data_IF_405847634895
#
_entry.id   IF_405847634895
#
_cell.length_a   1.000
_cell.length_b   1.000
_cell.length_c   1.000
_cell.angle_alpha   90.00
_cell.angle_beta   90.00
_cell.angle_gamma   90.00
#
_symmetry.space_group_name_H-M   'P 1'
#
loop_
_entity.id
_entity.type
_entity.pdbx_description
1 polymer ?
#
# COMPACT_ATOMS: atom_id res chain seq x y z
N UNK A 1 1.61 -12.69 -11.62
CA UNK A 1 2.28 -12.06 -10.95
C UNK A 1 3.79 -11.98 -10.82
N UNK A 2 4.34 -13.63 -10.88
CA UNK A 2 6.06 -13.81 -11.61
C UNK A 2 6.55 -13.07 -12.67
N UNK A 3 5.49 -13.62 -13.33
CA UNK A 3 5.49 -12.97 -14.91
C UNK A 3 5.69 -11.21 -15.14
N UNK A 4 5.04 -10.44 -14.03
CA UNK A 4 4.89 -9.11 -14.16
C UNK A 4 6.47 -8.66 -13.30
N UNK A 5 6.92 -9.38 -12.56
CA UNK A 5 8.20 -9.29 -12.21
C UNK A 5 9.48 -9.88 -12.78
N UNK A 6 9.05 -11.01 -13.99
CA UNK A 6 10.01 -11.23 -15.28
C UNK A 6 10.14 -10.26 -16.01
N UNK A 7 9.08 -9.79 -16.76
CA UNK A 7 8.62 -8.47 -17.64
C UNK A 7 9.60 -7.32 -17.00
N UNK A 8 9.35 -6.66 -15.65
CA UNK A 8 10.10 -5.70 -15.57
C UNK A 8 11.92 -5.90 -15.56
N UNK A 9 11.88 -6.73 -15.49
CA UNK A 9 13.41 -7.45 -14.80
C UNK A 9 14.28 -7.86 -16.28
N UNK A 10 13.44 -7.47 -17.40
CA UNK A 10 13.81 -7.65 -18.86
C UNK A 10 13.68 -6.28 -19.53
N UNK A 11 12.90 -5.25 -18.88
CA UNK A 11 13.21 -4.40 -19.45
C UNK A 11 14.37 -3.48 -19.54
N UNK A 12 14.57 -2.64 -20.35
CA UNK A 12 15.52 -1.52 -20.52
C UNK A 12 15.29 -0.55 -19.35
N UNK A 13 16.61 0.25 -18.58
CA UNK A 13 16.67 1.57 -18.24
C UNK A 13 15.62 2.35 -18.51
N UNK A 14 15.60 2.78 -19.69
CA UNK A 14 14.54 3.93 -20.51
C UNK A 14 12.61 3.45 -20.19
N UNK A 15 12.72 2.05 -20.44
CA UNK A 15 11.11 1.42 -20.43
C UNK A 15 10.97 1.74 -18.57
N UNK A 16 12.28 1.50 -17.90
CA UNK A 16 12.24 0.97 -16.35
C UNK A 16 11.58 2.54 -15.95
N UNK A 17 12.41 3.63 -15.77
CA UNK A 17 12.46 5.30 -15.57
C UNK A 17 10.96 5.57 -16.54
N UNK A 18 10.20 5.85 -18.01
CA UNK A 18 9.46 5.84 -17.95
C UNK A 18 8.05 5.46 -17.30
N UNK A 19 7.82 3.85 -17.04
CA UNK A 19 7.08 3.30 -16.08
C UNK A 19 7.18 3.90 -14.64
N UNK A 20 8.44 4.22 -14.05
CA UNK A 20 7.94 5.10 -12.88
C UNK A 20 7.43 6.82 -13.10
N UNK A 21 7.89 7.20 -14.53
CA UNK A 21 6.64 8.59 -14.07
C UNK A 21 6.00 8.21 -14.76
N UNK A 22 5.10 7.42 -15.26
CA UNK A 22 4.00 7.05 -15.67
C UNK A 22 2.84 6.51 -14.09
N UNK A 23 3.93 5.64 -13.82
CA UNK A 23 3.11 5.44 -11.95
C UNK A 23 3.06 6.62 -11.35
N UNK A 24 4.49 7.78 -10.92
CA UNK A 24 4.45 8.79 -10.30
C UNK A 24 2.90 9.54 -11.05
N UNK A 25 2.54 9.85 -12.50
CA UNK A 25 1.24 10.59 -12.86
C UNK A 25 -0.03 9.96 -12.64
N UNK A 26 0.30 8.48 -12.50
CA UNK A 26 -1.12 7.96 -11.98
C UNK A 26 -1.55 7.94 -10.57
N UNK A 27 -0.06 7.95 -9.94
CA UNK A 27 -0.51 8.80 -8.43
C UNK A 27 -0.85 9.65 -7.49
N UNK A 28 -0.12 11.01 -8.70
CA UNK A 28 -0.74 12.54 -8.38
C UNK A 28 -2.20 12.68 -8.83
N UNK A 29 -3.04 11.56 -9.82
CA UNK A 29 -4.16 11.74 -10.11
C UNK A 29 -5.08 10.98 -9.31
N UNK A 30 -4.42 10.55 -8.11
CA UNK A 30 -5.42 10.19 -6.68
C UNK A 30 -5.44 10.86 -5.98
N UNK A 31 -4.65 12.20 -5.67
CA UNK A 31 -4.87 13.44 -4.93
C UNK A 31 -6.12 14.00 -4.33
N UNK A 32 -6.17 14.18 -3.29
CA UNK A 32 -7.80 14.61 -3.38
C UNK A 32 -7.99 16.31 -4.06
N UNK A 33 -6.59 17.31 -4.20
CA UNK A 33 -6.86 17.71 -5.16
C UNK A 33 -6.15 18.35 -5.93
N UNK A 34 -6.34 16.94 -6.81
CA UNK A 34 -5.69 16.59 -8.32
C UNK A 34 -6.78 17.17 -9.26
N UNK A 35 -6.13 18.04 -10.29
CA UNK A 35 -6.39 18.33 -11.36
C UNK A 35 -6.82 17.13 -12.44
N UNK A 36 -8.15 17.89 -13.42
CA UNK A 36 -8.37 16.55 -14.40
C UNK A 36 -6.85 16.35 -15.61
N UNK A 37 -6.90 15.74 -15.94
CA UNK A 37 -5.28 15.12 -16.64
C UNK A 37 -5.62 15.70 -17.88
N UNK A 38 -5.06 16.67 -18.91
CA UNK A 38 -5.48 17.06 -20.12
C UNK A 38 -5.08 16.00 -20.76
N UNK A 39 -5.37 15.26 -22.34
CA UNK A 39 -4.93 14.53 -23.44
C UNK A 39 -3.64 14.53 -23.89
N UNK A 40 -2.80 14.03 -23.35
CA UNK A 40 -1.70 13.69 -24.33
C UNK A 40 -2.38 12.07 -24.75
N UNK A 41 -1.83 12.55 -26.54
CA UNK A 41 -1.48 11.25 -27.35
C UNK A 41 -0.98 10.48 -27.22
N UNK A 42 -0.19 10.08 -25.95
CA UNK A 42 0.80 9.36 -26.04
C UNK A 42 0.60 8.04 -25.38
N UNK A 43 0.51 6.34 -25.84
CA UNK A 43 -0.17 5.68 -25.39
C UNK A 43 0.70 5.17 -24.35
N UNK A 44 -0.35 5.07 -22.69
CA UNK A 44 0.25 4.55 -21.45
C UNK A 44 1.10 3.18 -21.88
N UNK A 45 2.63 3.30 -21.11
CA UNK A 45 3.08 1.98 -21.31
C UNK A 45 2.41 0.85 -20.40
N UNK A 46 1.39 0.99 -19.32
CA UNK A 46 0.85 -0.05 -18.53
C UNK A 46 -0.01 -0.91 -19.67
N UNK A 47 -0.42 -0.05 -20.83
CA UNK A 47 -1.22 -0.86 -21.63
C UNK A 47 -0.57 -2.19 -22.48
N UNK A 48 0.89 -2.41 -22.04
CA UNK A 48 1.78 -3.84 -22.50
C UNK A 48 1.87 -4.69 -21.07
N UNK A 49 1.37 -3.87 -19.88
CA UNK A 49 2.18 -4.21 -18.81
C UNK A 49 1.01 -5.35 -17.56
N UNK A 50 -0.59 -4.61 -18.12
CA UNK A 50 -1.01 -5.60 -17.44
C UNK A 50 -2.15 -5.96 -18.63
N UNK A 51 -3.27 -6.86 -18.38
CA UNK A 51 -4.37 -7.40 -19.39
C UNK A 51 -5.54 -6.30 -19.72
N UNK A 52 -5.45 -5.10 -18.78
CA UNK A 52 -6.51 -3.87 -19.07
C UNK A 52 -5.97 -2.90 -18.51
N UNK A 53 -6.31 -2.12 -19.72
CA UNK A 53 -5.45 -0.75 -19.95
C UNK A 53 -5.93 0.47 -18.49
N UNK A 54 -4.99 0.46 -17.54
CA UNK A 54 -5.06 1.64 -16.52
C UNK A 54 -4.71 2.79 -17.11
N UNK A 55 -5.57 3.83 -17.82
CA UNK A 55 -5.31 4.95 -18.25
C UNK A 55 -5.20 5.80 -16.97
N UNK A 56 -4.78 7.42 -16.78
CA UNK A 56 -4.71 8.37 -15.92
C UNK A 56 -6.07 8.29 -15.54
N UNK A 57 -7.10 8.60 -16.54
CA UNK A 57 -8.50 8.46 -16.13
C UNK A 57 -9.31 7.70 -15.04
N UNK A 58 -8.73 6.41 -15.26
CA UNK A 58 -9.16 5.47 -14.24
C UNK A 58 -8.43 5.81 -12.84
N UNK A 59 -7.58 6.27 -12.82
CA UNK A 59 -7.17 6.89 -11.07
C UNK A 59 -7.74 8.10 -10.80
N UNK A 60 -7.71 9.11 -11.53
CA UNK A 60 -8.79 10.40 -12.02
C UNK A 60 -10.34 10.15 -11.18
N UNK A 61 -10.75 9.27 -11.56
CA UNK A 61 -12.34 9.31 -11.40
C UNK A 61 -12.70 8.05 -10.42
N UNK A 62 -11.50 7.40 -10.02
CA UNK A 62 -11.21 6.71 -8.91
C UNK A 62 -10.86 7.36 -7.19
N UNK A 63 -10.61 8.29 -7.72
CA UNK A 63 -9.13 9.15 -6.58
C UNK A 63 -9.55 8.85 -5.03
N UNK A 64 -10.61 9.50 -4.59
CA UNK A 64 -11.27 9.13 -3.53
C UNK A 64 -11.38 8.00 -2.97
N UNK A 65 -11.29 6.74 -3.75
CA UNK A 65 -11.12 5.14 -3.09
C UNK A 65 -9.56 5.14 -3.54
N UNK A 66 -9.10 5.07 -4.53
CA UNK A 66 -7.56 5.06 -4.95
C UNK A 66 -6.63 5.62 -3.38
N UNK A 67 -6.76 6.97 -3.40
CA UNK A 67 -6.06 7.68 -2.16
C UNK A 67 -6.24 7.19 -0.73
N UNK A 68 -7.43 6.62 -0.31
CA UNK A 68 -7.82 5.62 1.13
C UNK A 68 -7.25 4.36 1.18
N UNK A 69 -6.82 3.74 -0.16
CA UNK A 69 -6.19 2.18 -0.15
C UNK A 69 -4.94 2.79 -0.15
N UNK A 70 -4.51 3.81 -0.55
CA UNK A 70 -2.88 3.95 -0.73
C UNK A 70 -2.41 4.73 0.68
N UNK A 71 -2.93 5.46 1.20
CA UNK A 71 -2.94 5.99 3.17
C UNK A 71 -3.11 4.91 3.59
N UNK A 72 -3.98 3.69 4.07
CA UNK A 72 -4.18 2.65 3.95
C UNK A 72 -2.58 1.48 3.74
N UNK A 73 -2.32 1.57 2.75
CA UNK A 73 -1.01 0.70 2.30
C UNK A 73 0.15 1.22 3.22
N UNK A 74 0.29 2.83 3.38
CA UNK A 74 1.33 3.32 3.96
C UNK A 74 0.85 2.92 5.49
N UNK A 75 0.43 3.35 5.96
CA UNK A 75 -0.06 3.29 7.42
C UNK A 75 0.19 1.92 7.90
N UNK A 76 -0.05 0.72 7.18
CA UNK A 76 -0.21 -0.63 7.56
C UNK A 76 0.30 -1.90 6.96
N UNK A 77 1.30 -0.90 5.39
CA UNK A 77 2.41 -2.06 4.96
C UNK A 77 3.65 -1.39 5.36
N UNK A 78 3.82 0.62 4.98
CA UNK A 78 4.91 0.63 4.67
C UNK A 78 5.76 0.98 5.96
N UNK A 79 5.06 1.04 7.62
CA UNK A 79 5.02 1.83 8.58
C UNK A 79 5.32 0.21 9.21
N UNK A 80 4.53 -0.77 8.67
CA UNK A 80 5.03 -1.87 9.48
C UNK A 80 6.76 -2.32 8.73
N UNK A 81 7.07 -2.26 7.34
CA UNK A 81 8.58 -2.72 6.71
C UNK A 81 9.37 -1.23 7.33
N UNK A 82 9.19 -0.50 7.55
CA UNK A 82 10.12 0.74 7.35
C UNK A 82 10.01 1.33 8.55
N UNK A 83 9.16 1.49 9.53
CA UNK A 83 8.71 2.17 10.62
C UNK A 83 9.35 3.27 10.85
N UNK A 84 9.34 4.69 10.03
CA UNK A 84 9.73 5.24 9.63
C UNK A 84 8.61 6.74 10.20
N UNK A 85 7.50 6.00 10.76
CA UNK A 85 6.59 7.25 11.23
C UNK A 85 6.15 7.22 12.96
N UNK A 86 7.24 6.10 13.56
CA UNK A 86 7.22 6.23 14.78
C UNK A 86 8.48 6.59 15.67
N UNK A 87 8.52 7.73 15.61
CA UNK A 87 10.30 8.78 15.85
C UNK A 87 10.14 7.37 17.19
N UNK A 88 12.09 7.18 16.99
CA UNK A 88 12.54 6.28 18.01
C UNK A 88 12.81 7.48 19.18
N UNK A 89 12.44 6.75 20.38
CA UNK A 89 12.86 7.97 21.75
C UNK A 89 14.14 7.16 21.96
N UNK A 90 14.99 7.71 21.75
CA UNK A 90 16.14 7.47 22.21
C UNK A 90 16.38 8.16 23.62
N UNK A 91 16.96 7.30 24.35
CA UNK A 91 17.19 7.72 25.80
C UNK A 91 18.14 8.17 26.15
N UNK A 92 17.81 9.37 26.20
CA UNK A 92 19.39 10.89 26.35
C UNK A 92 19.58 10.62 27.98
N UNK A 93 19.27 9.86 28.66
CA UNK A 93 20.09 9.54 29.84
C UNK A 93 21.30 8.98 29.69
N UNK A 94 21.68 8.26 28.70
CA UNK A 94 23.25 8.06 28.13
C UNK A 94 23.69 8.92 27.60
N UNK A 95 23.57 10.55 27.30
CA UNK A 95 23.98 11.06 26.46
C UNK A 95 24.94 11.84 27.61
N UNK A 96 26.63 11.84 27.58
CA UNK A 96 27.58 12.60 28.63
C UNK A 96 28.12 13.81 27.72
N UNK A 97 27.61 14.73 28.55
CA UNK A 97 28.63 16.01 27.62
C UNK A 97 30.26 15.50 27.54
N UNK A 98 30.65 15.44 26.60
CA UNK A 98 32.01 15.20 26.09
C UNK A 98 33.22 16.70 26.73
N UNK A 99 33.69 16.80 27.80
CA UNK A 99 34.55 17.69 28.37
C UNK A 99 36.04 17.18 27.84
N UNK A 100 37.13 17.90 27.16
CA UNK A 100 38.10 16.99 27.05
C UNK A 100 40.00 18.01 27.51
N UNK A 101 40.28 17.35 28.68
CA UNK A 101 41.91 17.69 28.82
C UNK A 101 42.95 17.11 27.82
N UNK A 102 44.23 18.10 28.46
CA UNK A 102 45.81 18.09 28.09
C UNK A 102 45.96 16.51 27.95
N UNK A 103 46.94 16.49 27.56
CA UNK A 103 47.86 17.25 26.17
C UNK A 103 49.68 16.52 25.89
N UNK A 104 50.51 17.13 25.48
CA UNK A 104 51.89 17.39 25.23
C UNK A 104 52.16 16.15 23.83
N UNK A 105 53.31 16.62 23.31
CA UNK A 105 54.41 17.29 23.46
C UNK A 105 55.39 16.89 22.52
N UNK A 106 56.54 17.33 21.97
CA UNK A 106 57.14 18.81 21.31
C UNK A 106 57.71 18.54 20.21
N UNK A 107 58.51 19.76 19.74
CA UNK A 107 59.01 21.51 20.65
C UNK A 107 59.59 22.06 18.38
N UNK A 108 60.42 23.10 18.62
CA UNK A 108 61.32 24.08 19.31
C UNK A 108 61.11 25.37 18.80
N UNK A 109 62.17 26.19 19.37
CA UNK A 109 62.60 27.53 18.07
C UNK A 109 62.82 29.08 18.78
N UNK A 110 63.77 29.08 19.54
CA UNK A 110 64.14 30.19 20.38
C UNK A 110 63.27 31.91 20.92
N UNK A 111 63.38 31.98 21.66
CA UNK A 111 63.27 33.85 21.87
C UNK A 111 61.89 34.42 22.56
N UNK A 112 61.49 34.86 23.74
CA UNK A 112 60.16 34.98 23.19
C UNK A 112 59.74 36.07 25.44
N UNK A 113 60.46 35.71 26.50
CA UNK A 113 59.81 36.41 27.63
C UNK A 113 58.54 36.43 28.10
N UNK A 114 58.67 35.44 29.38
CA UNK A 114 57.14 35.96 30.67
C UNK A 114 55.50 35.78 30.09
N UNK A 115 55.47 34.15 31.01
CA UNK A 115 54.25 33.93 31.97
C UNK A 115 53.13 34.67 31.60
N UNK A 116 51.85 33.98 31.16
CA UNK A 116 51.02 33.16 32.40
C UNK A 116 49.89 32.27 31.74
N UNK A 117 49.37 31.52 32.62
CA UNK A 117 47.92 30.72 32.62
C UNK A 117 47.58 30.18 31.39
N UNK A 118 47.50 28.88 31.11
CA UNK A 118 46.41 28.03 30.46
C UNK A 118 45.22 28.19 29.15
N UNK A 119 45.35 27.56 28.40
CA UNK A 119 44.40 27.04 27.62
C UNK A 119 44.62 26.17 26.46
N UNK A 120 43.02 24.97 26.42
CA UNK A 120 43.00 23.92 26.00
C UNK A 120 43.69 23.97 24.55
N UNK A 121 43.86 22.26 23.81
CA UNK A 121 44.21 21.99 22.29
C UNK A 121 43.21 22.31 21.79
N UNK A 122 42.94 22.32 19.91
CA UNK A 122 42.86 22.03 18.77
C UNK A 122 43.49 21.51 18.07
N UNK A 123 42.77 20.46 17.26
CA UNK A 123 43.32 19.71 15.82
C UNK A 123 44.26 19.03 15.98
N UNK A 124 44.42 17.58 15.01
CA UNK A 124 43.64 17.30 14.30
C UNK A 124 44.54 15.92 13.74
N UNK A 125 43.66 15.06 13.89
CA UNK A 125 44.04 13.65 12.88
C UNK A 125 42.56 13.06 12.27
N UNK A 126 42.96 13.03 10.83
CA UNK A 126 41.84 12.20 9.69
C UNK A 126 41.44 11.01 10.32
N UNK A 127 40.49 10.63 10.57
CA UNK A 127 39.74 8.92 10.69
C UNK A 127 39.76 8.77 9.32
N UNK A 128 39.63 7.59 8.32
CA UNK A 128 39.14 6.92 6.92
C UNK A 128 37.35 6.61 7.03
N UNK A 129 36.99 7.43 6.13
CA UNK A 129 35.84 7.52 5.56
C UNK A 129 35.66 6.25 5.64
N UNK A 130 34.92 5.10 6.94
CA UNK A 130 34.55 3.90 7.06
C UNK A 130 33.48 3.64 5.98
N UNK A 131 33.09 2.68 5.30
CA UNK A 131 32.50 2.11 4.69
C UNK A 131 31.04 2.09 5.40
N UNK A 132 30.03 2.99 5.17
CA UNK A 132 28.87 2.66 5.91
C UNK A 132 27.82 1.25 5.17
N UNK A 133 28.27 0.52 6.68
CA UNK A 133 27.81 -1.25 6.20
C UNK A 133 26.16 -0.58 6.07
N UNK A 134 25.30 -0.98 5.04
CA UNK A 134 23.89 -0.87 4.30
C UNK A 134 23.36 -1.63 5.09
N UNK A 135 23.43 -1.66 6.23
CA UNK A 135 22.07 -1.57 7.01
C UNK A 135 20.97 -1.31 6.22
N UNK A 136 19.91 -2.50 6.01
CA UNK A 136 18.78 -2.20 5.58
C UNK A 136 17.57 -1.69 6.65
N UNK A 137 16.99 -0.69 5.57
CA UNK A 137 15.85 0.35 6.67
C UNK A 137 14.49 -0.89 6.55
N UNK A 138 14.71 -1.98 6.24
CA UNK A 138 13.93 -3.17 6.44
C UNK A 138 14.18 -3.94 7.83
N UNK A 139 12.70 -3.39 8.50
CA UNK A 139 12.19 -4.11 9.36
C UNK A 139 12.42 -5.16 9.63
N UNK A 140 13.29 -6.06 10.10
CA UNK A 140 13.87 -7.54 10.00
C UNK A 140 12.46 -8.46 10.97
N UNK A 141 11.75 -7.67 12.24
CA UNK A 141 10.48 -8.30 12.39
C UNK A 141 9.19 -8.19 11.74
N UNK A 142 9.29 -7.10 10.81
CA UNK A 142 8.18 -6.91 10.09
C UNK A 142 7.33 -8.89 9.49
N UNK A 143 6.15 -8.95 9.64
CA UNK A 143 5.52 -9.97 9.38
C UNK A 143 5.34 -10.16 7.59
N UNK A 144 5.34 -11.21 6.96
CA UNK A 144 4.95 -11.47 5.66
C UNK A 144 3.88 -10.48 5.31
N UNK A 145 3.38 -9.93 4.51
CA UNK A 145 2.20 -9.94 3.42
C UNK A 145 1.70 -10.58 3.38
N UNK A 146 0.47 -11.02 3.83
CA UNK A 146 -0.27 -12.01 3.49
C UNK A 146 -2.20 -11.57 3.35
N UNK A 147 -1.95 -11.06 2.31
CA UNK A 147 -3.73 -10.29 1.96
C UNK A 147 -4.76 -11.18 2.53
N UNK A 148 -4.70 -12.33 2.44
CA UNK A 148 -5.84 -13.46 3.33
C UNK A 148 -5.59 -13.06 4.89
N UNK A 149 -4.80 -12.68 5.44
CA UNK A 149 -5.38 -12.06 6.94
C UNK A 149 -5.84 -11.23 7.01
N UNK A 150 -6.51 -10.40 5.94
CA UNK A 150 -7.68 -9.28 6.15
C UNK A 150 -8.98 -9.72 6.64
N UNK A 151 -9.51 -9.13 7.65
CA UNK A 151 -10.22 -9.26 8.41
C UNK A 151 -11.50 -9.48 7.34
N UNK A 152 -12.38 -10.25 7.85
CA UNK A 152 -13.72 -11.10 6.56
C UNK A 152 -14.70 -9.98 6.33
N UNK A 153 -15.13 -8.98 7.33
CA UNK A 153 -15.34 -7.82 6.78
C UNK A 153 -15.13 -6.86 5.97
N UNK A 154 -13.53 -7.33 5.48
CA UNK A 154 -12.57 -6.09 5.04
C UNK A 154 -12.65 -6.63 3.50
N UNK A 155 -13.17 -8.41 3.42
CA UNK A 155 -13.02 -9.01 2.43
C UNK A 155 -14.55 -9.41 1.64
N UNK A 156 -15.88 -8.96 2.18
CA UNK A 156 -16.94 -9.05 2.00
C UNK A 156 -17.26 -8.46 1.10
N UNK A 157 -18.21 -8.88 -0.03
CA UNK A 157 -19.61 -8.06 -0.25
C UNK A 157 -20.86 -8.10 0.17
N UNK A 158 -21.81 -7.35 0.00
CA UNK A 158 -23.32 -7.37 -0.20
C UNK A 158 -24.05 -7.29 -0.94
N UNK A 159 -24.84 -8.27 -1.33
CA UNK A 159 -25.40 -8.45 -2.86
C UNK A 159 -26.93 -8.36 -2.70
N UNK A 160 -27.51 -8.07 -3.17
CA UNK A 160 -28.87 -7.86 -3.60
C UNK A 160 -29.75 -8.28 -5.04
N UNK A 161 -30.77 -9.81 -4.99
CA UNK A 161 -31.14 -9.93 -6.40
C UNK A 161 -32.07 -9.09 -6.57
N UNK A 162 -32.83 -8.94 -7.99
CA UNK A 162 -34.00 -9.07 -8.39
C UNK A 162 -35.27 -9.57 -7.52
N UNK A 163 -36.09 -9.02 -7.63
CA UNK A 163 -37.29 -9.22 -6.60
C UNK A 163 -38.25 -10.71 -7.58
N UNK A 164 -38.58 -11.55 -6.98
CA UNK A 164 -38.57 -12.74 -7.91
C UNK A 164 -37.73 -13.80 -8.78
N UNK A 165 -36.59 -13.63 -8.32
CA UNK A 165 -35.13 -13.91 -9.22
C UNK A 165 -34.06 -13.73 -8.15
N UNK A 166 -34.17 -14.76 -7.55
CA UNK A 166 -32.85 -15.13 -6.13
C UNK A 166 -31.85 -15.15 -7.11
N UNK A 167 -30.90 -14.89 -6.89
CA UNK A 167 -29.70 -16.21 -7.60
C UNK A 167 -29.42 -17.23 -6.11
N UNK A 168 -29.18 -18.84 -6.55
CA UNK A 168 -28.51 -19.74 -5.72
C UNK A 168 -27.19 -19.61 -5.65
N UNK A 169 -26.80 -20.51 -4.53
CA UNK A 169 -25.12 -20.14 -3.79
C UNK A 169 -24.17 -20.11 -5.07
N UNK A 170 -24.70 -21.02 -5.83
CA UNK A 170 -23.89 -22.07 -7.35
C UNK A 170 -23.43 -20.93 -8.42
N UNK A 171 -24.38 -20.57 -8.53
CA UNK A 171 -24.61 -19.40 -9.52
C UNK A 171 -23.96 -18.37 -9.43
N UNK A 172 -24.06 -17.68 -7.73
CA UNK A 172 -23.09 -16.61 -7.27
C UNK A 172 -21.59 -17.21 -7.49
N UNK A 173 -21.12 -18.21 -6.84
CA UNK A 173 -20.21 -18.84 -6.77
C UNK A 173 -19.29 -18.87 -8.32
N UNK A 174 -20.23 -19.64 -9.54
CA UNK A 174 -19.68 -19.84 -10.65
C UNK A 174 -19.19 -18.74 -11.30
N UNK A 175 -20.29 -17.30 -11.17
CA UNK A 175 -20.24 -16.03 -11.66
C UNK A 175 -18.89 -15.53 -11.26
N UNK A 176 -18.62 -15.30 -10.21
CA UNK A 176 -17.28 -14.75 -9.24
C UNK A 176 -16.20 -15.88 -9.35
N UNK A 177 -16.03 -16.65 -9.94
CA UNK A 177 -14.91 -17.48 -9.95
C UNK A 177 -14.68 -17.67 -11.46
N UNK A 178 -15.90 -17.35 -12.90
CA UNK A 178 -15.23 -17.95 -13.96
C UNK A 178 -14.22 -17.91 -14.88
N UNK A 179 -13.90 -16.34 -15.06
CA UNK A 179 -12.89 -15.47 -14.88
C UNK A 179 -11.86 -14.91 -14.18
N UNK A 180 -11.87 -15.40 -12.51
CA UNK A 180 -10.99 -14.88 -11.85
C UNK A 180 -9.94 -16.10 -11.06
N UNK A 181 -10.26 -17.37 -10.90
CA UNK A 181 -10.22 -17.91 -10.63
C UNK A 181 -10.80 -18.69 -8.74
N UNK A 182 -10.07 -19.38 -8.26
CA UNK A 182 -10.48 -19.33 -6.89
C UNK A 182 -10.71 -18.64 -5.71
N UNK A 183 -11.38 -17.18 -6.60
CA UNK A 183 -11.17 -16.08 -5.19
C UNK A 183 -12.40 -15.83 -4.15
N UNK A 184 -13.12 -17.18 -4.40
CA UNK A 184 -14.42 -17.22 -3.51
C UNK A 184 -14.30 -17.90 -2.23
N UNK A 185 -14.03 -17.54 -1.01
CA UNK A 185 -14.41 -18.28 0.23
C UNK A 185 -15.43 -18.94 0.29
N UNK A 186 -16.85 -18.33 0.43
CA UNK A 186 -17.55 -18.05 1.21
C UNK A 186 -18.91 -17.51 0.61
N UNK A 187 -20.42 -17.97 0.90
CA UNK A 187 -20.93 -17.46 -0.14
C UNK A 187 -22.58 -17.78 1.08
N UNK A 188 -23.21 -16.61 1.56
CA UNK A 188 -23.88 -16.53 2.33
C UNK A 188 -25.27 -15.88 1.60
N UNK A 189 -26.20 -16.91 1.63
CA UNK A 189 -28.05 -16.13 1.26
C UNK A 189 -28.70 -15.62 2.76
N UNK A 190 -29.94 -14.94 2.38
CA UNK A 190 -30.63 -14.99 2.88
C UNK A 190 -31.31 -16.16 3.62
N UNK A 191 -32.00 -16.11 5.17
CA UNK A 191 -32.44 -17.36 5.45
C UNK A 191 -34.33 -16.82 5.46
N UNK A 192 -35.19 -17.51 4.49
CA UNK A 192 -36.57 -16.76 4.45
C UNK A 192 -37.24 -18.07 4.97
N UNK A 193 -38.53 -17.29 5.11
CA UNK A 193 -39.62 -18.24 5.70
C UNK A 193 -40.09 -18.96 3.87
N UNK A 194 -40.64 -20.04 4.62
CA UNK A 194 -41.30 -21.10 3.13
C UNK A 194 -42.19 -19.94 2.51
N UNK A 195 -42.44 -20.30 1.11
CA UNK A 195 -42.85 -19.26 0.44
C UNK A 195 -42.27 -17.95 0.00
N UNK A 196 -41.03 -17.30 0.49
CA UNK A 196 -40.47 -16.25 0.78
C UNK A 196 -39.01 -16.22 -0.03
N UNK A 197 -38.82 -15.42 -1.35
CA UNK A 197 -37.67 -15.42 -2.07
C UNK A 197 -36.70 -14.91 -1.05
N UNK A 198 -35.58 -15.35 -1.19
CA UNK A 198 -34.03 -14.40 -0.28
C UNK A 198 -34.23 -13.13 -1.53
N UNK A 199 -34.31 -12.00 -0.34
CA UNK A 199 -33.61 -10.60 -1.48
C UNK A 199 -32.29 -9.94 -1.47
N UNK A 200 -31.75 -10.60 -0.41
CA UNK A 200 -30.15 -10.54 -0.17
C UNK A 200 -29.01 -11.62 -0.15
N UNK A 201 -27.85 -11.72 -0.10
CA UNK A 201 -26.94 -11.99 0.81
C UNK A 201 -25.99 -11.61 0.80
N UNK A 202 -24.41 -12.03 1.15
CA UNK A 202 -23.35 -11.76 1.13
C UNK A 202 -22.05 -12.96 0.68
N UNK A 203 -20.88 -12.21 0.07
CA UNK A 203 -19.85 -13.08 -0.23
C UNK A 203 -18.60 -12.95 0.12
N UNK A 204 -18.16 -13.73 0.40
CA UNK A 204 -16.52 -13.59 1.66
C UNK A 204 -15.48 -14.26 0.18
N UNK A 205 -14.49 -13.13 0.04
CA UNK A 205 -13.48 -13.78 -0.65
C UNK A 205 -12.02 -14.02 -0.09
N UNK A 206 -11.53 -14.75 -0.55
CA UNK A 206 -10.10 -15.45 0.20
C UNK A 206 -9.13 -13.67 0.20
N UNK A 207 -8.97 -12.83 -0.87
CA UNK A 207 -8.47 -11.61 -0.43
C UNK A 207 -9.22 -10.40 -0.50
N UNK A 208 -9.28 -9.29 0.05
CA UNK A 208 -9.86 -7.94 0.09
C UNK A 208 -9.62 -7.03 -1.32
N UNK A 209 -8.16 -7.52 -2.08
CA UNK A 209 -7.65 -6.93 -3.06
C UNK A 209 -9.06 -7.63 -4.23
N UNK A 210 -9.85 -8.16 -3.69
CA UNK A 210 -11.04 -8.90 -4.91
C UNK A 210 -12.28 -7.80 -5.24
N UNK A 211 -12.24 -7.24 -3.99
CA UNK A 211 -13.26 -6.55 -4.39
C UNK A 211 -12.91 -5.32 -5.54
N UNK A 212 -12.47 -4.48 -5.28
CA UNK A 212 -11.73 -3.42 -6.18
C UNK A 212 -11.72 -3.62 -7.56
N UNK A 213 -11.46 -4.77 -7.92
CA UNK A 213 -11.21 -5.63 -8.97
C UNK A 213 -12.33 -5.90 -9.55
N UNK A 214 -13.57 -6.48 -8.65
CA UNK A 214 -14.97 -6.63 -9.01
C UNK A 214 -15.65 -5.20 -9.70
N UNK A 215 -15.67 -4.47 -8.69
CA UNK A 215 -15.94 -2.98 -8.33
C UNK A 215 -15.41 -1.88 -9.52
N UNK A 216 -14.69 -2.25 -10.06
CA UNK A 216 -13.67 -1.15 -10.63
C UNK A 216 -13.63 -0.16 -10.37
N UNK A 217 -12.86 0.32 -8.59
CA UNK A 217 -12.65 1.00 -8.01
C UNK A 217 -14.34 1.27 -7.13
N UNK A 218 -15.38 1.05 -7.88
CA UNK A 218 -16.21 1.50 -7.34
C UNK A 218 -16.63 1.19 -6.29
N UNK A 219 -17.67 1.78 -5.23
CA UNK A 219 -18.39 1.40 -4.02
C UNK A 219 -19.48 -0.19 -4.62
N UNK A 220 -19.78 0.25 -5.68
CA UNK A 220 -21.68 -0.71 -5.92
C UNK A 220 -21.33 -0.97 -7.36
N UNK A 221 -21.61 -2.04 -8.20
CA UNK A 221 -21.81 -2.40 -9.03
C UNK A 221 -23.34 -3.04 -9.35
N UNK A 222 -24.00 -3.32 -10.91
CA UNK A 222 -24.93 -3.92 -11.09
C UNK A 222 -24.24 -5.26 -12.33
N UNK A 223 -24.68 -6.23 -11.77
CA UNK A 223 -24.36 -7.39 -12.97
C UNK A 223 -25.62 -8.30 -13.29
N UNK A 224 -25.15 -8.96 -14.92
CA UNK A 224 -26.22 -10.22 -15.15
C UNK A 224 -25.29 -11.12 -14.86
N UNK A 225 -26.35 -12.01 -14.48
CA UNK A 225 -26.16 -13.57 -14.19
C UNK A 225 -26.81 -14.44 -14.27
N UNK A 226 -27.19 -15.00 -15.44
CA UNK A 226 -27.52 -16.34 -15.81
C UNK A 226 -29.24 -15.29 -16.08
N UNK A 227 -28.87 -14.19 -17.04
CA UNK A 227 -30.29 -12.97 -17.51
C UNK A 227 -30.77 -12.69 -15.81
N UNK A 228 -30.53 -12.75 -14.95
CA UNK A 228 -31.25 -12.21 -13.47
C UNK A 228 -30.26 -11.22 -12.90
N UNK A 229 -30.85 -9.85 -12.26
CA UNK A 229 -29.64 -8.88 -11.87
C UNK A 229 -29.76 -8.76 -10.69
N UNK A 230 -27.87 -8.42 -10.49
CA UNK A 230 -27.45 -8.64 -9.18
C UNK A 230 -26.86 -7.18 -9.39
N UNK A 231 -27.09 -6.94 -7.86
CA UNK A 231 -26.52 -5.68 -7.58
C UNK A 231 -25.45 -6.16 -6.53
N UNK A 232 -24.48 -5.26 -6.28
CA UNK A 232 -23.73 -5.82 -5.49
C UNK A 232 -22.59 -4.38 -5.15
N UNK A 233 -22.13 -4.62 -3.38
CA UNK A 233 -21.66 -3.06 -3.24
C UNK A 233 -20.31 -3.91 -2.03
N UNK A 234 -19.51 -3.01 -1.28
CA UNK A 234 -18.62 -2.95 -0.31
C UNK A 234 -19.72 -3.62 0.66
N UNK A 235 -19.18 -4.64 1.56
CA UNK A 235 -19.66 -4.90 3.09
C UNK A 235 -19.45 -3.61 3.75
N UNK A 236 -20.49 -2.94 4.41
CA UNK A 236 -20.29 -2.50 6.07
C UNK A 236 -20.47 -3.11 6.93
N UNK A 237 -20.06 -3.02 7.88
CA UNK A 237 -19.99 -3.81 8.91
C UNK A 237 -21.52 -3.20 9.77
N UNK A 238 -22.12 -3.83 10.42
CA UNK A 238 -23.22 -3.20 11.35
C UNK A 238 -22.54 -3.25 12.77
N UNK A 239 -22.11 -2.01 13.35
CA UNK A 239 -21.97 -2.21 14.85
C UNK A 239 -22.67 -3.00 15.79
N UNK A 240 -22.48 -3.76 16.49
CA UNK A 240 -22.75 -4.49 17.51
C UNK A 240 -22.87 -3.63 18.06
N UNK A 241 -23.71 -2.71 18.71
CA UNK A 241 -24.23 -2.41 19.97
C UNK A 241 -23.93 -3.31 20.96
N UNK A 242 -22.70 -2.60 22.03
CA UNK A 242 -22.69 -3.24 23.54
C UNK A 242 -23.62 -3.73 24.17
N UNK A 243 -23.59 -5.02 24.83
CA UNK A 243 -25.59 -4.89 25.13
C UNK A 243 -24.77 -6.00 26.29
#
# INVERSE_FOLDING_TARGET
MHDLIRTINSSDNATIESLFYEALQCLACTQPDSVQPFQSDETPIFTGLFDEPMNPRFFYYNSEFMYKRFTHIMDTVCDQIFGETKAVEVDESSLWPAINPFGEGSSTGHDGIAMHAAGTSSRASGQVIGETSRQSSLNPDASEFNPGQTPEDSRTMFLTFSLGHPLSRDEIIDFFTSNRGEVVQNVFIERTQPGKDPQFGRIVFTNSLVIPRILNGQTKAKFMVNRKHLWARIYVPRRRGSR
#
